data_IF_950213576513
#
_entry.id   IF_950213576513
#
_cell.length_a   1.000
_cell.length_b   1.000
_cell.length_c   1.000
_cell.angle_alpha   90.00
_cell.angle_beta   90.00
_cell.angle_gamma   90.00
#
_symmetry.space_group_name_H-M   'P 1'
#
loop_
_entity.id
_entity.type
_entity.pdbx_description
1 polymer ?
#
# COMPACT_ATOMS: atom_id res chain seq x y z
N UNK A 1 12.44 -1.58 9.50
CA UNK A 1 11.46 -2.44 10.36
C UNK A 1 11.38 -3.44 9.62
N UNK A 2 11.23 -4.64 10.07
CA UNK A 2 10.35 -5.85 9.56
C UNK A 2 9.38 -6.40 10.77
N UNK A 3 8.70 -6.88 9.82
CA UNK A 3 7.60 -7.56 10.55
C UNK A 3 7.35 -8.96 9.89
N UNK A 4 7.39 -9.84 10.71
CA UNK A 4 7.11 -11.16 10.50
C UNK A 4 6.30 -11.90 11.61
N UNK A 5 6.20 -13.00 11.76
CA UNK A 5 5.05 -13.68 12.49
C UNK A 5 5.23 -13.56 14.13
N UNK A 6 6.19 -13.10 14.41
CA UNK A 6 6.88 -13.15 15.47
C UNK A 6 6.77 -11.41 15.94
N UNK A 7 6.50 -10.81 15.09
CA UNK A 7 5.98 -9.20 15.44
C UNK A 7 5.59 -8.88 16.36
N UNK A 8 5.43 -8.50 18.01
CA UNK A 8 4.39 -7.78 18.69
C UNK A 8 3.38 -6.90 18.08
N UNK A 9 2.55 -7.00 18.67
CA UNK A 9 1.25 -6.54 18.04
C UNK A 9 0.24 -7.13 17.19
N UNK A 10 0.97 -8.22 15.85
CA UNK A 10 0.36 -8.96 15.53
C UNK A 10 -0.81 -9.80 15.81
N UNK A 11 -1.96 -10.10 15.19
CA UNK A 11 -3.16 -10.90 15.55
C UNK A 11 -3.31 -11.54 14.26
N UNK A 12 -3.70 -12.44 14.34
CA UNK A 12 -3.83 -14.01 13.14
C UNK A 12 -5.94 -14.45 13.71
N UNK A 13 -6.43 -13.41 13.04
CA UNK A 13 -7.82 -13.44 12.51
C UNK A 13 -8.18 -15.09 12.32
N UNK A 14 -9.55 -15.34 12.38
CA UNK A 14 -9.99 -16.63 11.98
C UNK A 14 -9.75 -17.21 9.96
N UNK A 15 -9.95 -15.67 9.47
CA UNK A 15 -9.70 -16.11 8.69
C UNK A 15 -8.00 -16.65 7.68
N UNK A 16 -6.99 -16.45 8.93
CA UNK A 16 -5.99 -16.46 8.27
C UNK A 16 -4.96 -15.28 8.23
N UNK A 17 -5.44 -14.24 8.15
CA UNK A 17 -4.84 -12.84 8.27
C UNK A 17 -4.37 -12.07 9.31
N UNK A 18 -3.24 -11.38 9.11
CA UNK A 18 -2.68 -11.04 10.16
C UNK A 18 -3.22 -9.49 10.26
N UNK A 19 -3.31 -9.40 11.50
CA UNK A 19 -3.98 -7.61 11.39
C UNK A 19 -3.26 -7.27 12.65
N UNK A 20 -2.93 -5.84 12.43
CA UNK A 20 -2.58 -4.58 13.14
C UNK A 20 -3.78 -3.19 13.14
N UNK A 21 -4.07 -3.26 14.60
CA UNK A 21 -4.90 -2.17 15.01
C UNK A 21 -4.21 -0.87 14.98
N UNK A 22 -4.89 0.43 15.08
CA UNK A 22 -4.02 1.20 14.60
C UNK A 22 -3.15 1.75 13.07
N UNK A 23 -2.44 2.44 13.21
CA UNK A 23 -1.61 2.79 12.11
C UNK A 23 0.13 2.35 12.23
N UNK A 24 0.07 2.10 10.72
CA UNK A 24 1.39 1.72 10.80
C UNK A 24 2.73 2.54 10.44
N UNK A 25 3.58 3.25 11.31
CA UNK A 25 4.03 4.40 10.61
C UNK A 25 5.55 4.39 11.19
N UNK A 26 6.60 4.18 10.24
CA UNK A 26 8.01 4.39 10.23
C UNK A 26 8.80 5.34 9.80
N UNK A 27 9.95 5.61 10.40
CA UNK A 27 11.37 6.46 9.68
C UNK A 27 11.51 5.58 8.61
N UNK A 28 11.53 4.70 8.75
CA UNK A 28 12.67 3.27 8.12
C UNK A 28 12.15 2.63 7.08
N UNK A 29 12.58 1.97 6.31
CA UNK A 29 11.61 1.00 5.38
C UNK A 29 10.92 0.09 5.78
N UNK A 30 9.99 -0.36 5.23
CA UNK A 30 9.13 -1.40 6.12
C UNK A 30 8.89 -2.55 5.42
N UNK A 31 9.31 -3.86 5.83
CA UNK A 31 9.56 -5.50 5.14
C UNK A 31 8.05 -5.66 5.80
N UNK A 32 7.67 -6.26 4.85
CA UNK A 32 6.47 -6.96 5.71
C UNK A 32 6.67 -9.01 5.07
N UNK A 33 7.12 -9.19 6.16
CA UNK A 33 7.10 -11.04 5.86
C UNK A 33 6.64 -12.21 6.13
N UNK A 34 5.23 -11.86 5.71
CA UNK A 34 3.88 -12.78 6.31
C UNK A 34 3.45 -13.92 5.20
N UNK A 35 3.15 -14.91 5.22
CA UNK A 35 2.46 -15.74 4.43
C UNK A 35 1.41 -15.74 3.84
N UNK A 36 0.53 -14.29 4.89
CA UNK A 36 -0.83 -14.24 4.45
C UNK A 36 -0.68 -12.79 3.99
N UNK A 37 -2.45 -12.53 3.70
CA UNK A 37 -2.45 -11.13 3.90
C UNK A 37 -2.46 -10.41 5.43
N UNK A 38 -1.85 -8.81 4.97
CA UNK A 38 -1.54 -8.20 6.51
C UNK A 38 -2.09 -6.96 6.22
N UNK A 39 -3.34 -6.93 6.95
CA UNK A 39 -4.35 -5.84 7.11
C UNK A 39 -3.86 -5.21 8.29
N UNK A 40 -3.76 -3.67 7.77
CA UNK A 40 -3.37 -2.33 8.78
C UNK A 40 -4.63 -1.45 9.11
N UNK A 41 -5.66 -1.51 10.30
CA UNK A 41 -6.88 -0.81 10.14
C UNK A 41 -6.78 0.77 9.74
N UNK A 42 -5.62 1.08 10.41
CA UNK A 42 -5.50 2.72 9.86
C UNK A 42 -4.57 2.66 8.92
N UNK A 43 -3.51 3.69 8.52
CA UNK A 43 -2.77 3.94 7.22
C UNK A 43 -1.38 3.09 7.53
N UNK A 44 -0.63 3.40 6.40
CA UNK A 44 0.79 2.80 6.37
C UNK A 44 1.46 3.91 5.45
N UNK A 45 2.31 4.32 6.58
CA UNK A 45 3.54 5.52 6.39
C UNK A 45 4.76 5.25 6.58
N UNK A 46 5.40 5.51 5.08
CA UNK A 46 7.16 5.35 5.72
C UNK A 46 7.93 6.18 4.73
N UNK A 47 9.09 6.95 5.72
CA UNK A 47 9.60 7.98 4.39
C UNK A 47 10.43 7.41 3.51
N UNK A 48 10.33 5.39 3.57
CA UNK A 48 10.98 4.96 2.84
C UNK A 48 10.47 3.89 1.85
N UNK A 49 10.74 2.68 1.43
CA UNK A 49 9.98 1.78 0.75
C UNK A 49 9.40 0.69 1.50
N UNK A 50 8.69 0.54 0.80
CA UNK A 50 7.37 -0.67 1.55
C UNK A 50 7.74 -1.92 0.86
N UNK A 51 8.29 -3.17 1.63
CA UNK A 51 8.08 -4.34 0.31
C UNK A 51 7.44 -5.20 1.24
N UNK A 52 6.43 -6.07 0.36
CA UNK A 52 5.31 -7.22 1.03
C UNK A 52 5.65 -8.31 0.49
N UNK A 53 5.75 -9.82 0.85
CA UNK A 53 5.82 -10.76 0.35
C UNK A 53 5.01 -11.39 0.03
N UNK A 54 3.68 -11.05 0.52
CA UNK A 54 2.32 -11.66 -0.12
C UNK A 54 1.02 -10.45 -0.63
N UNK A 55 0.22 -9.98 0.26
CA UNK A 55 -0.46 -9.03 -0.14
C UNK A 55 -1.20 -8.26 1.28
N UNK A 56 -1.28 -6.74 0.86
CA UNK A 56 -1.31 -5.83 2.00
C UNK A 56 -2.94 -5.06 1.83
N UNK A 57 -3.29 -5.06 2.95
CA UNK A 57 -4.63 -4.41 2.73
C UNK A 57 -4.56 -2.90 3.75
N UNK A 58 -4.88 -1.76 3.78
CA UNK A 58 -4.73 -0.31 4.88
C UNK A 58 -6.11 -0.04 4.73
N UNK A 59 -6.84 0.14 6.04
CA UNK A 59 -8.26 0.61 5.88
C UNK A 59 -8.06 2.19 5.50
N UNK A 60 -7.03 2.72 5.56
CA UNK A 60 -6.95 3.76 5.41
C UNK A 60 -6.06 4.25 4.07
N UNK A 61 -5.46 4.83 4.24
CA UNK A 61 -4.19 5.11 2.94
C UNK A 61 -2.94 4.49 2.91
N UNK A 62 -2.14 4.63 2.19
CA UNK A 62 -0.53 4.07 1.96
C UNK A 62 -0.03 4.84 1.29
N UNK A 63 1.37 5.34 1.87
CA UNK A 63 2.22 6.58 1.26
C UNK A 63 3.45 5.90 2.02
N UNK A 64 4.42 5.85 1.07
CA UNK A 64 5.61 5.68 0.95
C UNK A 64 7.20 6.69 0.27
N UNK A 65 7.94 6.86 0.68
CA UNK A 65 8.86 7.99 0.20
C UNK A 65 9.57 7.17 -0.91
N UNK A 66 9.47 6.15 -0.70
CA UNK A 66 10.44 5.33 -2.69
C UNK A 66 9.28 4.69 -3.09
N UNK A 67 9.82 3.13 -3.23
CA UNK A 67 8.97 2.63 -4.16
C UNK A 67 7.81 1.67 -3.05
N UNK A 68 6.83 0.67 -3.36
CA UNK A 68 5.87 -0.26 -2.94
C UNK A 68 6.23 -1.29 -3.49
N UNK A 69 6.44 -2.39 -2.88
CA UNK A 69 6.17 -3.72 -3.80
C UNK A 69 5.60 -4.88 -3.28
N UNK A 70 4.67 -5.19 -3.73
CA UNK A 70 3.97 -6.74 -3.42
C UNK A 70 4.03 -7.94 -4.32
N UNK A 71 4.08 -8.97 -2.96
CA UNK A 71 3.85 -10.18 -4.14
C UNK A 71 2.75 -10.39 -4.95
N UNK A 72 2.01 -9.85 -3.79
CA UNK A 72 0.48 -10.30 -4.31
C UNK A 72 -0.42 -9.17 -4.51
N UNK A 73 -0.95 -8.62 -4.04
CA UNK A 73 -1.96 -7.29 -4.16
C UNK A 73 -2.18 -6.25 -3.36
N UNK A 74 -2.67 -5.45 -3.20
CA UNK A 74 -2.48 -4.45 -2.83
C UNK A 74 -3.99 -3.54 -2.54
N UNK A 75 -4.59 -3.35 -1.59
CA UNK A 75 -5.97 -2.60 -1.26
C UNK A 75 -5.65 -1.29 -0.01
N UNK A 76 -6.23 -0.53 -0.48
CA UNK A 76 -6.41 0.42 0.19
C UNK A 76 -7.66 1.37 0.57
N UNK A 77 -8.30 1.50 1.72
CA UNK A 77 -9.15 2.21 1.76
C UNK A 77 -9.35 3.50 0.80
N UNK A 78 -8.60 4.54 0.82
CA UNK A 78 -8.20 5.28 0.58
C UNK A 78 -6.80 5.20 -0.59
N UNK A 79 -5.87 6.68 -1.11
CA UNK A 79 -4.87 6.91 -2.10
C UNK A 79 -4.15 6.17 -1.79
N UNK A 80 -3.38 6.00 -2.69
CA UNK A 80 -2.09 4.61 -2.65
C UNK A 80 -0.97 5.80 -3.14
N UNK A 81 -0.10 5.99 -2.71
CA UNK A 81 1.14 6.97 -2.80
C UNK A 81 2.51 6.66 -2.86
N UNK A 82 3.57 6.54 -3.68
CA UNK A 82 4.58 6.12 -3.64
C UNK A 82 5.86 6.98 -4.60
N UNK A 83 6.69 7.43 -4.14
CA UNK A 83 7.15 8.75 -4.58
C UNK A 83 7.99 7.86 -5.76
N UNK A 84 8.00 7.57 -6.18
CA UNK A 84 9.24 6.14 -7.26
C UNK A 84 8.34 5.36 -7.66
N UNK A 85 8.22 4.61 -7.29
CA UNK A 85 7.33 3.22 -8.27
C UNK A 85 6.43 2.52 -7.43
N UNK A 86 5.76 1.94 -7.62
CA UNK A 86 4.48 0.78 -7.57
C UNK A 86 5.06 -0.30 -8.25
N UNK A 87 5.46 -1.69 -7.33
CA UNK A 87 5.13 -2.86 -8.43
C UNK A 87 4.55 -4.19 -7.88
N UNK A 88 3.93 -4.37 -7.68
CA UNK A 88 2.77 -5.04 -7.23
C UNK A 88 2.18 -6.17 -8.35
N UNK A 89 2.51 -7.38 -8.34
CA UNK A 89 2.49 -8.79 -8.87
C UNK A 89 1.40 -8.93 -9.27
N UNK A 90 0.10 -8.78 -8.63
CA UNK A 90 -1.72 -8.97 -8.90
C UNK A 90 -2.47 -7.63 -9.10
N UNK A 91 -2.84 -7.34 -8.19
CA UNK A 91 -4.23 -5.87 -8.09
C UNK A 91 -3.38 -4.93 -7.56
N UNK A 92 -4.30 -3.56 -7.63
CA UNK A 92 -4.48 -2.80 -6.95
C UNK A 92 -5.98 -2.27 -6.81
N UNK A 93 -6.29 -1.90 -5.67
CA UNK A 93 -7.32 -0.89 -5.24
C UNK A 93 -7.17 -0.46 -4.34
N UNK A 94 -7.80 1.21 -4.80
CA UNK A 94 -7.68 2.42 -3.99
C UNK A 94 -9.20 2.41 -4.26
N UNK A 95 -9.20 3.67 -2.90
CA UNK A 95 -10.62 4.35 -2.65
C UNK A 95 -11.48 3.21 -2.10
N UNK A 96 -11.18 1.84 -1.64
CA UNK A 96 -12.71 1.35 -1.24
C UNK A 96 -13.23 1.26 -0.21
N UNK A 97 -12.67 2.31 0.90
CA UNK A 97 -13.51 2.45 2.07
C UNK A 97 -15.14 2.30 1.90
N UNK A 98 -15.70 1.43 2.85
CA UNK A 98 -16.84 1.27 2.54
C UNK A 98 -17.50 2.51 3.95
N UNK A 99 -16.64 3.49 4.32
CA UNK A 99 -17.13 4.34 5.20
C UNK A 99 -17.62 5.85 4.27
N UNK A 100 -17.24 5.85 2.91
CA UNK A 100 -17.41 7.25 2.39
C UNK A 100 -17.83 6.51 0.60
N UNK A 101 -18.26 7.75 0.53
CA UNK A 101 -19.12 7.70 -1.05
C UNK A 101 -17.72 7.78 -1.54
N UNK A 102 -17.92 7.21 -3.36
CA UNK A 102 -16.64 7.78 -4.06
C UNK A 102 -16.23 8.96 -4.50
N UNK A 103 -17.24 9.70 -4.33
CA UNK A 103 -17.36 11.18 -4.42
C UNK A 103 -16.09 11.69 -3.12
N UNK A 104 -16.52 10.80 -2.12
CA UNK A 104 -15.85 11.55 -1.26
C UNK A 104 -14.35 11.19 -0.65
N UNK A 105 -14.23 9.50 -1.17
CA UNK A 105 -13.11 9.02 -1.03
C UNK A 105 -11.97 9.32 -1.73
N UNK A 106 -10.43 9.52 -1.18
CA UNK A 106 -9.48 9.40 -1.83
C UNK A 106 -8.97 8.34 -2.86
N UNK A 107 -9.35 8.12 -4.35
CA UNK A 107 -8.71 6.91 -4.81
C UNK A 107 -7.80 7.12 -5.62
N UNK A 108 -6.70 7.91 -5.51
CA UNK A 108 -5.71 8.64 -6.01
C UNK A 108 -4.35 7.55 -6.03
N UNK A 109 -3.39 6.91 -6.90
CA UNK A 109 -2.68 5.79 -6.94
C UNK A 109 -2.15 6.75 -7.87
N UNK A 110 -0.56 7.34 -6.80
CA UNK A 110 0.17 8.26 -7.09
C UNK A 110 1.98 8.03 -7.44
N UNK A 111 2.19 7.84 -8.13
CA UNK A 111 3.78 7.09 -8.21
C UNK A 111 4.22 7.82 -9.71
N UNK A 112 5.86 8.07 -9.59
CA UNK A 112 6.28 8.29 -10.95
C UNK A 112 6.54 6.90 -11.83
N UNK A 113 6.19 6.32 -11.44
CA UNK A 113 6.38 5.15 -12.67
C UNK A 113 5.73 3.64 -11.96
N UNK A 114 4.30 3.20 -12.48
CA UNK A 114 3.92 1.93 -12.21
C UNK A 114 4.55 0.66 -13.01
N UNK A 115 5.42 -0.42 -12.40
CA UNK A 115 6.16 -0.67 -12.82
C UNK A 115 5.20 -1.90 -13.23
N UNK A 116 4.36 -3.11 -12.38
CA UNK A 116 3.65 -4.12 -12.39
C UNK A 116 2.42 -3.56 -11.83
N UNK A 117 1.37 -4.03 -11.94
CA UNK A 117 0.37 -4.16 -11.20
C UNK A 117 -0.87 -3.63 -12.09
N UNK A 118 -2.16 -4.38 -12.20
CA UNK A 118 -3.43 -4.48 -12.56
C UNK A 118 -3.89 -3.87 -11.80
N UNK A 119 -4.43 -2.01 -12.38
CA UNK A 119 -5.41 -0.98 -11.31
C UNK A 119 -6.74 -1.71 -11.39
N UNK A 120 -7.34 -2.42 -10.54
CA UNK A 120 -8.77 -2.78 -10.57
C UNK A 120 -9.90 -1.80 -10.35
N UNK A 121 -9.40 -0.25 -9.13
CA UNK A 121 -10.04 0.62 -8.72
C UNK A 121 -9.00 1.47 -7.98
N UNK A 122 -9.39 2.92 -8.49
CA UNK A 122 -8.47 4.00 -8.41
C UNK A 122 -8.17 4.32 -9.45
N UNK A 123 -7.51 5.66 -9.90
CA UNK A 123 -7.10 7.08 -10.83
C UNK A 123 -5.54 6.78 -10.51
N UNK A 124 -4.99 6.21 -11.47
CA UNK A 124 -3.86 6.37 -11.72
C UNK A 124 -3.00 7.65 -12.33
N UNK A 125 -2.32 8.52 -11.10
CA UNK A 125 -1.52 9.54 -11.75
C UNK A 125 -0.43 9.23 -11.73
N UNK A 126 0.85 9.18 -12.78
CA UNK A 126 2.14 9.24 -13.33
C UNK A 126 2.88 11.01 -13.32
N UNK A 127 3.91 10.58 -11.98
CA UNK A 127 4.23 12.14 -11.74
C UNK A 127 5.41 12.07 -12.86
N UNK A 128 6.40 11.34 -13.07
CA UNK A 128 7.74 11.31 -13.53
C UNK A 128 7.41 12.26 -15.13
N UNK A 129 5.70 12.19 -15.81
CA UNK A 129 5.88 12.48 -17.06
C UNK A 129 5.69 13.48 -16.92
N UNK A 130 5.69 14.44 -15.93
CA UNK A 130 5.64 15.50 -15.85
C UNK A 130 6.32 16.91 -16.14
N UNK A 131 8.05 16.07 -16.53
CA UNK A 131 8.90 16.31 -16.95
C UNK A 131 9.28 16.43 -18.22
N UNK A 132 8.89 17.56 -18.66
CA UNK A 132 8.65 17.45 -20.33
C UNK A 132 10.62 17.44 -21.17
N UNK A 133 10.84 17.42 -20.53
CA UNK A 133 11.05 17.70 -20.94
C UNK A 133 12.29 17.44 -21.36
N UNK A 134 12.44 17.12 -21.22
CA UNK A 134 13.08 17.14 -20.89
C UNK A 134 13.39 17.04 -21.98
N UNK A 135 12.86 17.22 -22.29
CA UNK A 135 13.03 17.26 -23.27
C UNK A 135 13.38 16.91 -23.63
#
# INVERSE_FOLDING_TARGET
>A
MKIDKLWNGLKRIANGDYVLEGDLISEEAIEIDLDDRFVVRGCIQTKKGIVVHYGIEAGLGIKAGCGIEAGCGIEAGEGIEAEKFIDVQKRIFAGISVYRTSKDCDKTIRCAELRNGEICYGDLTLTKEDKPDEG
#
